data_IF_360707257712
#
_entry.id   IF_360707257712
#
_cell.length_a   1.000
_cell.length_b   1.000
_cell.length_c   1.000
_cell.angle_alpha   90.00
_cell.angle_beta   90.00
_cell.angle_gamma   90.00
#
_symmetry.space_group_name_H-M   'P 1'
#
loop_
_entity.id
_entity.type
_entity.pdbx_description
1 polymer ?
#
# COMPACT_ATOMS: atom_id res chain seq x y z
N UNK A 1 8.64 -6.47 -58.18
CA UNK A 1 7.76 -6.00 -57.15
C UNK A 1 7.47 -6.83 -56.28
N UNK A 2 8.34 -7.04 -54.77
CA UNK A 2 8.23 -7.92 -53.60
C UNK A 2 8.44 -7.31 -52.53
N UNK A 3 7.74 -6.53 -52.19
CA UNK A 3 8.28 -5.74 -50.53
C UNK A 3 7.48 -7.16 -49.72
N UNK A 4 8.46 -7.40 -48.80
CA UNK A 4 8.36 -8.13 -47.70
C UNK A 4 9.68 -7.76 -46.89
N UNK A 5 8.95 -6.88 -45.64
CA UNK A 5 8.82 -6.74 -44.28
C UNK A 5 9.52 -6.83 -43.63
N UNK A 6 9.45 -5.37 -42.48
CA UNK A 6 10.09 -5.42 -41.48
C UNK A 6 10.20 -6.61 -40.14
N UNK A 7 11.14 -6.62 -39.48
CA UNK A 7 10.87 -8.13 -38.52
C UNK A 7 11.28 -6.64 -37.16
N UNK A 8 10.84 -6.22 -36.29
CA UNK A 8 10.94 -5.70 -34.91
C UNK A 8 11.67 -6.35 -34.29
N UNK A 9 12.71 -6.20 -33.85
CA UNK A 9 13.20 -6.75 -32.51
C UNK A 9 12.50 -6.41 -31.38
N UNK A 10 12.00 -7.35 -30.68
CA UNK A 10 11.75 -7.29 -29.71
C UNK A 10 12.21 -7.45 -28.31
N UNK A 11 12.75 -6.44 -28.24
CA UNK A 11 14.08 -6.53 -26.72
C UNK A 11 13.28 -6.68 -25.20
N UNK A 12 13.13 -7.57 -25.31
CA UNK A 12 12.41 -8.45 -23.56
C UNK A 12 13.35 -7.65 -22.13
N UNK A 13 12.78 -6.72 -21.91
CA UNK A 13 13.37 -5.63 -20.70
C UNK A 13 12.76 -6.72 -19.73
N UNK A 14 13.88 -7.73 -18.95
CA UNK A 14 13.34 -8.69 -18.11
C UNK A 14 13.72 -7.76 -17.09
N UNK A 15 13.09 -6.97 -16.87
CA UNK A 15 13.33 -6.30 -15.48
C UNK A 15 13.53 -7.17 -14.19
N UNK A 16 14.36 -8.12 -13.77
CA UNK A 16 14.44 -8.44 -12.35
C UNK A 16 14.04 -7.43 -11.42
N UNK A 17 12.67 -7.37 -11.33
CA UNK A 17 11.99 -6.71 -10.15
C UNK A 17 12.30 -7.75 -9.16
N UNK A 18 12.97 -7.54 -8.15
CA UNK A 18 13.19 -8.59 -7.24
C UNK A 18 11.93 -8.15 -6.05
N UNK A 19 10.65 -8.89 -6.58
CA UNK A 19 9.52 -8.29 -5.57
C UNK A 19 9.82 -8.55 -4.28
N UNK A 20 10.19 -8.00 -3.26
CA UNK A 20 9.68 -8.39 -1.56
C UNK A 20 8.41 -9.09 -1.48
N UNK A 21 8.63 -10.34 -1.87
CA UNK A 21 8.13 -11.61 -1.76
C UNK A 21 6.89 -11.80 -0.24
N UNK A 22 6.15 -11.10 0.08
CA UNK A 22 5.61 -10.20 1.17
C UNK A 22 4.42 -11.42 0.71
N UNK A 23 4.27 -12.47 1.93
CA UNK A 23 2.69 -13.05 2.20
C UNK A 23 1.96 -13.02 2.64
N UNK A 24 0.78 -13.32 3.03
CA UNK A 24 -0.21 -12.44 3.35
C UNK A 24 -0.90 -13.90 4.50
N UNK A 25 -1.01 -13.36 5.81
CA UNK A 25 -1.62 -14.20 7.34
C UNK A 25 -2.69 -13.68 7.33
N UNK A 26 -3.85 -13.94 7.40
CA UNK A 26 -5.23 -14.24 7.61
C UNK A 26 -4.93 -14.79 9.61
N UNK A 27 -5.27 -13.32 10.84
CA UNK A 27 -5.98 -13.95 11.95
C UNK A 27 -7.33 -13.69 12.24
N UNK A 28 -7.99 -14.41 12.65
CA UNK A 28 -9.10 -14.31 12.78
C UNK A 28 -9.46 -14.10 14.58
N UNK A 29 -10.20 -13.08 14.69
CA UNK A 29 -10.35 -13.29 16.17
C UNK A 29 -11.90 -14.14 16.53
N UNK A 30 -12.10 -14.32 18.10
CA UNK A 30 -13.42 -15.31 18.32
C UNK A 30 -14.51 -13.95 18.32
N UNK A 31 -14.63 -12.79 18.22
CA UNK A 31 -15.45 -11.98 17.94
C UNK A 31 -16.18 -11.40 16.47
N UNK A 32 -15.46 -12.72 15.94
CA UNK A 32 -15.83 -12.37 14.03
C UNK A 32 -15.16 -11.24 13.60
N UNK A 33 -13.92 -11.05 13.81
CA UNK A 33 -13.34 -9.59 13.53
C UNK A 33 -11.90 -11.04 12.69
N UNK A 34 -11.46 -10.30 12.05
CA UNK A 34 -9.63 -10.38 11.27
C UNK A 34 -9.56 -8.99 10.81
N UNK A 35 -8.31 -9.58 11.18
CA UNK A 35 -7.10 -8.90 10.58
C UNK A 35 -5.88 -9.62 9.56
N UNK A 36 -5.78 -8.84 8.48
CA UNK A 36 -4.56 -9.84 7.38
C UNK A 36 -3.35 -9.39 7.41
N UNK A 37 -2.16 -9.88 8.05
CA UNK A 37 -0.69 -9.14 7.99
C UNK A 37 0.03 -9.39 6.78
N UNK A 38 0.87 -8.70 6.50
CA UNK A 38 1.44 -8.98 5.41
C UNK A 38 2.94 -9.54 6.04
N UNK A 39 3.57 -10.27 5.90
CA UNK A 39 4.23 -11.31 6.43
C UNK A 39 4.99 -12.08 5.72
N UNK A 40 6.60 -13.08 6.31
CA UNK A 40 7.24 -14.01 5.63
C UNK A 40 6.32 -15.44 5.27
N UNK A 41 5.16 -15.32 5.72
CA UNK A 41 4.41 -17.23 5.88
C UNK A 41 2.96 -16.55 5.62
N UNK A 42 2.30 -17.45 4.96
CA UNK A 42 0.91 -17.20 5.25
C UNK A 42 0.80 -17.57 3.24
N UNK A 43 -0.37 -17.29 2.60
CA UNK A 43 -0.78 -16.84 1.30
C UNK A 43 0.53 -16.18 0.55
N UNK A 44 0.38 -16.65 -0.93
CA UNK A 44 1.24 -16.09 -1.73
C UNK A 44 0.56 -14.21 -2.36
N UNK A 45 -1.11 -14.60 -1.90
CA UNK A 45 -1.84 -13.02 -2.31
C UNK A 45 -2.30 -12.94 -1.41
N UNK A 46 -2.60 -11.28 -1.27
CA UNK A 46 -3.71 -11.07 -0.82
C UNK A 46 -5.26 -11.17 -0.57
N UNK A 47 -5.59 -11.79 -2.14
CA UNK A 47 -6.95 -12.01 -2.83
C UNK A 47 -6.62 -13.52 -2.25
N UNK A 48 -5.85 -14.51 -1.73
CA UNK A 48 -6.17 -15.86 -1.41
C UNK A 48 -6.12 -15.65 0.30
N UNK A 49 -5.37 -14.81 0.75
CA UNK A 49 -5.54 -14.51 2.36
C UNK A 49 -7.07 -14.09 2.66
N UNK A 50 -7.64 -12.94 2.10
CA UNK A 50 -8.84 -12.47 1.44
C UNK A 50 -9.95 -13.97 1.54
N UNK A 51 -9.52 -14.31 0.72
CA UNK A 51 -10.41 -15.45 0.02
C UNK A 51 -10.83 -16.74 1.18
N UNK A 52 -9.68 -16.86 1.98
CA UNK A 52 -9.72 -17.82 3.39
C UNK A 52 -10.00 -17.42 4.59
N UNK A 53 -10.95 -16.10 4.65
CA UNK A 53 -11.17 -15.50 5.93
C UNK A 53 -12.70 -16.06 5.78
N UNK A 54 -13.23 -16.37 6.78
CA UNK A 54 -14.96 -16.73 6.99
C UNK A 54 -15.96 -15.55 6.15
N UNK A 55 -16.99 -16.02 4.97
CA UNK A 55 -17.99 -14.49 5.00
C UNK A 55 -18.54 -14.11 5.93
N UNK A 56 -18.49 -14.57 7.16
CA UNK A 56 -19.18 -14.08 8.37
C UNK A 56 -18.43 -12.72 9.31
N UNK A 57 -16.56 -13.22 8.97
CA UNK A 57 -15.64 -12.40 9.53
C UNK A 57 -15.34 -11.26 8.77
N UNK A 58 -15.41 -9.81 9.38
CA UNK A 58 -14.94 -8.77 9.37
C UNK A 58 -13.47 -8.52 8.94
N UNK A 59 -13.42 -7.99 7.52
CA UNK A 59 -11.52 -8.02 7.89
C UNK A 59 -11.31 -6.42 8.61
N UNK A 60 -11.38 -5.87 9.28
CA UNK A 60 -11.21 -4.79 9.91
C UNK A 60 -10.05 -3.87 9.60
N UNK A 61 -8.81 -4.92 9.58
CA UNK A 61 -7.51 -4.25 9.03
C UNK A 61 -6.75 -5.19 8.37
N UNK A 62 -6.04 -4.50 7.20
CA UNK A 62 -5.15 -5.38 6.35
C UNK A 62 -3.65 -4.28 6.91
N UNK A 63 -2.74 -5.07 7.17
CA UNK A 63 -1.77 -4.45 8.09
C UNK A 63 -0.54 -4.71 7.31
N UNK A 64 0.25 -3.73 6.95
CA UNK A 64 1.59 -4.21 6.32
C UNK A 64 2.49 -3.10 7.16
N UNK A 65 3.51 -3.98 7.80
CA UNK A 65 4.66 -3.46 8.90
C UNK A 65 5.57 -3.21 8.37
N UNK A 66 5.67 -3.51 7.02
CA UNK A 66 7.09 -3.04 6.32
C UNK A 66 6.70 -2.49 4.97
N UNK A 67 6.76 -0.87 5.08
CA UNK A 67 6.31 -0.44 3.58
C UNK A 67 7.05 -1.21 2.39
N UNK A 68 6.43 -1.06 1.32
CA UNK A 68 6.95 -1.97 0.28
C UNK A 68 8.33 -0.48 -0.13
N UNK A 69 9.19 -1.22 -0.42
CA UNK A 69 10.71 -0.43 -1.15
C UNK A 69 10.58 -0.61 -2.45
N UNK A 70 9.40 -1.16 -2.85
CA UNK A 70 9.21 -1.11 -4.40
C UNK A 70 9.27 0.35 -4.69
N UNK A 71 9.80 0.33 -5.96
CA UNK A 71 10.25 1.86 -6.53
C UNK A 71 8.73 2.85 -7.03
N UNK A 72 7.49 2.12 -7.03
CA UNK A 72 6.85 2.78 -7.92
C UNK A 72 5.46 3.51 -7.06
N UNK A 73 5.14 2.77 -5.41
CA UNK A 73 4.69 3.00 -4.55
C UNK A 73 5.43 3.87 -3.85
N UNK A 74 6.81 4.47 -3.70
CA UNK A 74 7.68 5.32 -3.31
C UNK A 74 7.96 6.27 -3.72
N UNK A 75 7.56 6.18 -4.88
CA UNK A 75 7.39 7.42 -6.22
C UNK A 75 6.27 8.12 -6.07
N UNK A 76 5.24 6.84 -5.96
CA UNK A 76 3.71 8.09 -6.09
C UNK A 76 3.35 8.55 -4.31
N UNK A 77 4.40 8.44 -3.43
CA UNK A 77 4.19 8.46 -2.20
C UNK A 77 5.17 10.32 -2.37
N UNK A 78 6.20 9.60 -2.58
CA UNK A 78 6.73 10.72 -3.31
C UNK A 78 6.04 11.68 -4.04
N UNK A 79 5.78 11.87 -4.94
CA UNK A 79 5.24 12.73 -6.38
C UNK A 79 3.62 13.83 -5.26
N UNK A 80 3.34 12.12 -4.73
CA UNK A 80 2.13 12.95 -4.21
C UNK A 80 2.56 14.37 -3.59
N UNK A 81 3.32 13.58 -2.35
CA UNK A 81 3.85 14.92 -1.45
C UNK A 81 4.31 16.21 -2.08
N UNK A 82 5.37 15.78 -2.79
CA UNK A 82 5.61 17.06 -3.42
C UNK A 82 5.00 18.11 -4.40
N UNK A 83 4.24 17.64 -5.00
CA UNK A 83 3.00 17.68 -5.26
C UNK A 83 1.67 19.09 -4.43
N UNK A 84 1.87 18.61 -3.44
CA UNK A 84 0.61 19.36 -2.59
C UNK A 84 1.44 20.19 -1.39
N UNK A 85 2.61 19.34 -1.33
CA UNK A 85 3.13 20.09 0.15
C UNK A 85 4.67 20.47 0.02
N UNK A 86 5.65 21.08 -1.33
CA UNK A 86 6.70 20.97 -1.50
C UNK A 86 7.33 21.56 -0.18
N UNK A 87 6.84 22.64 0.31
CA UNK A 87 7.62 23.39 1.50
C UNK A 87 8.08 22.40 2.67
N UNK A 88 7.28 21.42 2.73
CA UNK A 88 7.30 20.55 3.82
C UNK A 88 8.09 19.34 3.78
N UNK A 89 7.51 18.88 2.97
CA UNK A 89 8.66 18.05 2.50
C UNK A 89 10.33 18.47 2.09
N UNK A 90 10.52 19.70 1.41
CA UNK A 90 12.18 20.00 1.52
C UNK A 90 12.33 20.87 3.07
N UNK A 91 11.66 20.91 3.96
CA UNK A 91 12.21 21.18 5.03
C UNK A 91 12.23 19.39 5.87
N UNK A 92 11.36 18.54 5.77
CA UNK A 92 11.51 17.79 6.32
C UNK A 92 12.64 16.62 5.76
N UNK A 93 12.99 16.99 5.09
CA UNK A 93 14.13 16.50 4.22
C UNK A 93 15.24 16.81 4.74
N UNK A 94 15.55 18.18 4.62
CA UNK A 94 16.51 19.15 4.85
C UNK A 94 17.09 18.75 6.83
N UNK A 95 16.08 18.63 7.19
CA UNK A 95 15.87 18.32 8.89
C UNK A 95 16.34 16.77 9.61
N UNK A 96 16.86 16.04 8.25
CA UNK A 96 17.22 14.74 8.83
C UNK A 96 16.55 13.77 10.02
N UNK A 97 15.35 13.49 10.00
CA UNK A 97 14.89 12.89 11.59
C UNK A 97 14.19 11.85 11.48
N UNK A 98 13.91 11.56 12.70
CA UNK A 98 13.24 10.19 13.15
C UNK A 98 11.51 10.57 13.38
N UNK A 99 11.07 9.68 13.61
CA UNK A 99 9.55 9.88 14.16
C UNK A 99 9.56 11.14 15.07
N UNK A 100 10.12 11.66 15.79
CA UNK A 100 9.88 12.82 16.55
C UNK A 100 9.99 14.35 16.28
N UNK A 101 10.80 14.22 15.01
CA UNK A 101 11.44 15.55 14.43
C UNK A 101 9.75 16.72 13.45
N UNK A 102 9.67 17.45 14.33
CA UNK A 102 8.21 18.60 14.35
C UNK A 102 8.44 18.30 12.71
N UNK A 103 9.61 18.79 11.31
CA UNK A 103 9.23 18.59 9.91
C UNK A 103 8.88 17.62 9.32
N UNK A 104 9.10 16.19 10.50
CA UNK A 104 8.53 15.22 10.00
C UNK A 104 7.06 15.03 10.14
N UNK A 105 6.73 15.32 11.45
CA UNK A 105 5.72 15.45 11.53
C UNK A 105 4.55 15.96 10.84
N UNK A 106 4.73 17.50 10.38
CA UNK A 106 4.33 18.14 9.66
C UNK A 106 3.66 17.17 7.94
N UNK A 107 4.50 16.53 7.74
CA UNK A 107 4.15 15.24 6.37
C UNK A 107 3.26 14.50 6.74
N UNK A 108 2.93 14.35 8.33
CA UNK A 108 1.94 13.05 8.58
C UNK A 108 0.15 13.41 8.19
N UNK A 109 -0.22 14.25 7.92
CA UNK A 109 -1.60 14.51 7.35
C UNK A 109 -1.35 13.97 5.62
N UNK A 110 -0.51 14.29 5.02
CA UNK A 110 -0.23 14.42 3.49
C UNK A 110 0.13 12.58 2.93
N UNK A 111 0.96 12.49 3.96
CA UNK A 111 1.43 10.93 3.88
C UNK A 111 0.26 10.16 3.80
N UNK A 112 -0.86 10.59 4.68
CA UNK A 112 -2.48 9.63 4.57
C UNK A 112 -2.97 9.51 3.51
N UNK A 113 -3.04 10.96 2.87
CA UNK A 113 -3.87 11.34 2.03
C UNK A 113 -2.68 10.20 0.09
N UNK A 114 -1.23 10.74 0.70
CA UNK A 114 -0.66 9.81 -0.63
C UNK A 114 -0.93 8.59 -0.70
N UNK A 115 -0.59 7.82 0.93
CA UNK A 115 -1.03 6.21 0.92
C UNK A 115 -2.68 5.82 0.72
N UNK A 116 -3.52 7.18 0.75
CA UNK A 116 -4.91 6.01 0.44
C UNK A 116 -5.22 6.38 -1.36
N UNK A 117 -4.32 7.35 -1.70
CA UNK A 117 -4.28 7.60 -3.50
C UNK A 117 -3.45 7.10 -4.40
N UNK A 118 -2.77 6.27 -3.45
CA UNK A 118 -1.76 5.38 -3.95
C UNK A 118 -2.33 4.15 -4.95
N UNK A 119 -1.43 3.74 -5.93
CA UNK A 119 -2.02 2.18 -6.69
C UNK A 119 -1.89 1.10 -5.65
N UNK A 120 -1.35 1.36 -4.75
CA UNK A 120 -1.14 0.40 -3.74
C UNK A 120 -2.21 -0.08 -2.85
N UNK A 121 -3.16 1.70 -2.05
CA UNK A 121 -4.23 0.99 -1.86
C UNK A 121 -5.52 0.89 -3.02
N UNK A 122 -5.57 1.29 -4.33
CA UNK A 122 -6.30 0.61 -5.43
C UNK A 122 -6.39 -1.05 -5.28
N UNK A 123 -4.98 -1.33 -5.43
CA UNK A 123 -5.12 -2.80 -4.88
C UNK A 123 -5.78 -3.52 -4.16
N UNK A 124 -5.29 -3.08 -2.81
CA UNK A 124 -5.98 -3.68 -1.99
C UNK A 124 -7.75 -3.30 -1.86
N UNK A 125 -8.47 -2.30 -2.25
CA UNK A 125 -9.66 -2.06 -2.47
C UNK A 125 -10.03 -3.24 -3.92
N UNK A 126 -9.33 -3.92 -4.81
CA UNK A 126 -9.68 -4.68 -5.53
C UNK A 126 -9.61 -5.61 -5.10
N UNK A 127 -8.48 -5.85 -4.34
CA UNK A 127 -8.64 -7.88 -3.51
C UNK A 127 -10.20 -7.74 -2.42
N UNK A 128 -10.47 -6.64 -2.36
CA UNK A 128 -11.13 -6.43 -0.87
C UNK A 128 -12.66 -6.92 -1.48
N UNK A 129 -12.80 -5.98 -2.84
CA UNK A 129 -14.03 -6.05 -3.81
C UNK A 129 -15.21 -7.47 -3.53
N UNK A 130 -14.13 -8.52 -3.77
CA UNK A 130 -14.86 -9.80 -3.80
C UNK A 130 -15.94 -9.99 -2.01
N UNK A 131 -15.42 -9.44 -1.26
CA UNK A 131 -16.04 -9.57 0.09
C UNK A 131 -16.87 -8.49 0.32
N UNK A 132 -17.50 -7.09 -0.74
CA UNK A 132 -17.80 -5.93 -0.60
C UNK A 132 -17.26 -5.19 0.76
N UNK A 133 -16.20 -5.18 1.23
CA UNK A 133 -15.54 -4.30 2.05
C UNK A 133 -14.59 -3.65 0.90
N UNK A 134 -14.32 -2.38 1.38
CA UNK A 134 -13.47 -1.32 0.88
C UNK A 134 -12.69 -0.67 2.32
N UNK A 135 -11.06 0.02 2.01
CA UNK A 135 -10.79 0.74 2.66
C UNK A 135 -11.29 2.14 2.97
N UNK A 136 -11.64 2.67 4.06
CA UNK A 136 -11.85 3.74 4.84
C UNK A 136 -10.66 4.62 5.04
N UNK A 137 -10.23 4.43 5.63
CA UNK A 137 -9.24 5.12 6.53
C UNK A 137 -7.48 4.44 5.85
N UNK A 138 -6.64 5.33 6.43
CA UNK A 138 -5.31 3.97 6.74
C UNK A 138 -4.49 5.37 7.91
N UNK A 139 -4.45 4.78 8.63
CA UNK A 139 -3.36 5.12 10.35
C UNK A 139 -1.85 4.17 9.92
N UNK A 140 -0.84 4.69 10.63
CA UNK A 140 0.73 4.75 10.41
C UNK A 140 0.93 4.58 11.88
N UNK A 141 2.42 3.74 12.00
CA UNK A 141 2.72 4.22 12.98
C UNK A 141 4.83 3.93 12.52
N UNK A 142 5.45 4.83 13.36
CA UNK A 142 6.81 4.55 13.43
C UNK A 142 7.27 5.48 11.69
N UNK A 143 6.41 6.61 11.37
CA UNK A 143 7.18 6.96 10.29
C UNK A 143 8.38 7.93 10.38
N UNK A 144 8.82 7.75 9.51
CA UNK A 144 10.15 8.33 9.03
C UNK A 144 10.52 8.30 7.46
N UNK A 145 11.81 8.90 7.25
CA UNK A 145 12.56 9.27 6.19
C UNK A 145 13.60 9.25 6.53
N UNK A 146 14.55 8.19 5.42
CA UNK A 146 15.30 7.91 5.19
C UNK A 146 16.27 8.51 3.92
N UNK A 147 17.55 9.02 4.16
CA UNK A 147 18.29 9.49 2.87
C UNK A 147 19.49 8.80 2.91
N UNK A 148 19.65 7.66 2.74
CA UNK A 148 20.83 5.86 3.17
C UNK A 148 20.76 5.95 1.47
N UNK A 149 19.91 6.47 0.44
CA UNK A 149 19.83 6.48 -0.80
C UNK A 149 20.03 7.49 -1.51
N UNK A 150 20.53 7.46 -3.09
CA UNK A 150 20.11 8.46 -3.55
C UNK A 150 18.52 9.47 -3.95
N UNK A 151 17.93 8.67 -3.42
CA UNK A 151 16.37 9.08 -3.08
C UNK A 151 16.08 8.89 -1.86
N UNK A 152 15.28 9.87 -1.23
CA UNK A 152 14.51 9.74 -0.08
C UNK A 152 13.77 7.61 0.37
N UNK A 153 13.82 7.66 0.95
CA UNK A 153 12.80 6.74 1.38
C UNK A 153 11.96 6.60 2.71
N UNK A 154 10.47 6.79 2.72
CA UNK A 154 10.00 6.32 2.92
C UNK A 154 9.23 5.14 3.84
N UNK A 155 9.05 5.26 5.38
CA UNK A 155 9.22 3.91 6.00
C UNK A 155 7.78 3.98 7.12
N UNK A 156 7.49 3.63 7.27
CA UNK A 156 6.14 3.29 8.15
C UNK A 156 5.49 1.71 8.49
N UNK A 157 5.20 1.19 9.54
CA UNK A 157 4.25 0.46 9.89
C UNK A 157 1.83 1.20 9.31
N UNK A 158 1.59 0.61 8.35
CA UNK A 158 0.37 0.81 7.24
C UNK A 158 -0.66 0.10 8.13
N UNK A 159 -1.54 0.51 8.81
CA UNK A 159 -3.07 0.41 9.39
C UNK A 159 -3.85 0.45 8.01
N UNK A 160 -4.51 -0.17 7.39
CA UNK A 160 -5.67 -0.10 6.54
C UNK A 160 -6.84 -0.31 6.84
N UNK A 161 -7.95 0.77 7.70
CA UNK A 161 -8.73 0.14 7.88
C UNK A 161 -10.29 0.10 6.75
N UNK A 162 -10.94 -0.72 7.19
CA UNK A 162 -11.65 -0.95 6.01
C UNK A 162 -12.98 -0.84 6.46
N UNK A 163 -14.14 -1.17 5.43
CA UNK A 163 -15.72 -1.07 6.21
C UNK A 163 -16.36 -1.85 5.67
N UNK A 164 -17.53 -2.78 5.37
CA UNK A 164 -18.21 -3.58 4.96
C UNK A 164 -19.25 -2.94 4.61
N UNK A 165 -19.38 -2.75 3.13
CA UNK A 165 -20.32 -2.21 2.41
C UNK A 165 -21.84 -2.39 2.79
N UNK A 166 -22.57 -1.25 2.80
CA UNK A 166 -23.72 -1.33 3.33
C UNK A 166 -24.90 -2.01 2.12
N UNK A 167 -25.27 -2.86 2.17
CA UNK A 167 -26.30 -3.60 1.97
C UNK A 167 -27.43 -3.10 1.81
N UNK A 168 -27.90 -2.18 1.25
CA UNK A 168 -29.16 -1.86 0.82
C UNK A 168 -30.17 -3.10 0.52
N UNK A 169 -30.80 -3.58 1.58
CA UNK A 169 -31.75 -4.50 1.75
C UNK A 169 -32.48 -3.87 0.44
N UNK A 170 -32.56 -4.43 -0.84
CA UNK A 170 -33.66 -4.18 -1.25
C UNK A 170 -35.32 -5.04 -0.75
N UNK A 171 -36.01 -4.54 -0.12
CA UNK A 171 -36.93 -4.68 0.03
C UNK A 171 -37.82 -4.85 -1.15
N UNK A 172 -38.55 -6.21 -1.28
CA UNK A 172 -39.24 -6.23 -2.28
C UNK A 172 -40.29 -7.15 -1.12
#
# INVERSE_FOLDING_TARGET
MKLTAFSIIFIFFTQLVSADNLKWEPTIRDDGVSVIFATNEGFESLGEAIGSVPNDSWIMHVVVPLLPQNTDFQKDIHYYIKENQQGELDAALNSAGNMHNPKVIALHEIFTEAVLNSKYAESINIALASRCERITTVSFEKFYISKTSAKPQYSAILWFTTEKCNQQKSEN
#
